data_IF_276576421529
#
_entry.id   IF_276576421529
#
_cell.length_a   1.000
_cell.length_b   1.000
_cell.length_c   1.000
_cell.angle_alpha   90.00
_cell.angle_beta   90.00
_cell.angle_gamma   90.00
#
_symmetry.space_group_name_H-M   'P 1'
#
loop_
_entity.id
_entity.type
_entity.pdbx_description
1 polymer ?
#
# COMPACT_ATOMS: atom_id res chain seq x y z
N UNK A 1 -6.31 -16.87 -1.79
CA UNK A 1 -5.15 -17.28 -1.62
C UNK A 1 -5.05 -17.95 -0.81
N UNK A 2 -5.76 -17.93 0.48
CA UNK A 2 -5.36 -18.50 2.00
C UNK A 2 -4.30 -17.44 3.17
N UNK A 3 -4.45 -16.46 2.49
CA UNK A 3 -3.50 -15.60 3.27
C UNK A 3 -4.63 -14.40 3.43
N UNK A 4 -3.38 -13.88 5.18
CA UNK A 4 -4.54 -12.12 5.40
C UNK A 4 -3.30 -11.68 5.48
N UNK A 5 -3.60 -10.31 4.90
CA UNK A 5 -3.17 -9.04 4.59
C UNK A 5 -3.71 -8.09 5.72
N UNK A 6 -2.44 -6.91 6.25
CA UNK A 6 -2.88 -6.33 7.32
C UNK A 6 -1.88 -5.29 6.32
N UNK A 7 -2.52 -3.91 7.07
CA UNK A 7 -1.73 -2.79 6.98
C UNK A 7 -1.58 -2.11 7.71
N UNK A 8 -0.37 -2.15 8.50
CA UNK A 8 0.46 -1.74 9.72
C UNK A 8 0.38 0.08 9.27
N UNK A 9 -0.40 0.91 9.55
CA UNK A 9 -0.72 2.31 9.76
C UNK A 9 0.88 3.05 10.30
N UNK A 10 1.44 2.73 11.48
CA UNK A 10 2.10 2.87 12.30
C UNK A 10 4.21 2.78 11.64
N UNK A 11 3.90 1.36 11.32
CA UNK A 11 5.09 0.83 10.34
C UNK A 11 5.17 1.12 8.97
N UNK A 12 4.26 1.87 8.39
CA UNK A 12 3.64 2.22 7.52
C UNK A 12 4.50 0.93 5.85
N UNK A 13 3.90 -0.44 6.04
CA UNK A 13 4.19 -1.55 5.55
C UNK A 13 2.36 -1.93 5.29
N UNK A 14 2.63 -2.89 4.26
CA UNK A 14 1.40 -3.96 4.06
C UNK A 14 2.10 -5.70 4.45
N UNK A 15 2.10 -6.49 5.33
CA UNK A 15 2.53 -7.75 5.69
C UNK A 15 1.11 -8.85 5.03
N UNK A 16 1.68 -9.70 4.74
CA UNK A 16 0.93 -10.42 4.53
C UNK A 16 1.72 -12.12 5.60
N UNK A 17 0.39 -12.91 5.54
CA UNK A 17 0.94 -14.00 6.48
C UNK A 17 -0.38 -15.45 5.87
N UNK A 18 0.52 -16.59 5.55
CA UNK A 18 -0.71 -18.33 5.26
C UNK A 18 -1.45 -18.10 6.60
N UNK A 19 -2.58 -18.20 6.34
CA UNK A 19 -3.36 -18.70 7.35
C UNK A 19 -3.15 -19.50 8.38
N UNK A 20 -2.58 -19.92 9.41
CA UNK A 20 -1.47 -20.53 10.09
C UNK A 20 -0.56 -20.22 10.86
N UNK A 21 0.57 -19.36 9.60
CA UNK A 21 1.71 -18.77 10.37
C UNK A 21 1.92 -17.81 11.09
N UNK A 22 2.65 -17.64 11.92
CA UNK A 22 2.80 -16.74 13.10
C UNK A 22 4.05 -15.80 12.10
N UNK A 23 4.73 -16.28 11.09
CA UNK A 23 5.69 -15.04 10.55
C UNK A 23 4.82 -14.79 9.33
N UNK A 24 5.03 -12.97 8.92
CA UNK A 24 4.60 -12.75 7.80
C UNK A 24 5.63 -12.02 7.10
N UNK A 25 5.43 -11.98 5.73
CA UNK A 25 6.32 -11.09 4.67
C UNK A 25 5.68 -9.59 4.37
N UNK A 26 6.75 -8.71 4.46
CA UNK A 26 6.73 -7.16 3.90
C UNK A 26 6.16 -7.51 2.30
N UNK A 27 4.87 -7.09 1.68
CA UNK A 27 4.37 -7.02 0.16
C UNK A 27 4.39 -5.33 -0.11
N UNK A 28 4.17 -4.43 0.52
CA UNK A 28 4.41 -3.07 -0.03
C UNK A 28 4.72 -2.14 1.31
N UNK A 29 5.68 -1.00 0.91
CA UNK A 29 6.83 -0.29 2.05
C UNK A 29 7.06 -1.35 2.84
N UNK A 30 7.93 -1.05 3.87
CA UNK A 30 8.69 -1.29 4.90
C UNK A 30 9.87 -0.81 4.75
N UNK A 31 10.32 0.81 3.83
CA UNK A 31 11.45 1.24 3.70
C UNK A 31 11.32 2.01 4.65
N UNK A 32 10.89 2.31 5.24
CA UNK A 32 10.11 4.02 6.11
C UNK A 32 9.38 4.57 5.79
N UNK A 33 8.89 5.61 6.62
CA UNK A 33 7.86 6.25 6.07
C UNK A 33 8.25 7.20 5.14
N UNK A 34 7.67 7.90 4.11
CA UNK A 34 8.31 8.59 2.85
C UNK A 34 6.83 8.80 1.78
N UNK A 35 7.38 9.32 0.68
CA UNK A 35 6.70 8.73 -0.47
C UNK A 35 7.29 8.72 -1.78
N UNK A 36 9.07 8.04 -1.64
CA UNK A 36 8.82 7.17 -2.92
C UNK A 36 8.41 6.09 -3.18
N UNK A 37 8.71 5.11 -4.39
CA UNK A 37 8.16 4.32 -4.81
C UNK A 37 8.10 3.14 -3.67
N UNK A 38 8.69 3.09 -3.46
CA UNK A 38 9.20 1.99 -2.13
C UNK A 38 9.21 1.97 -0.58
N UNK A 39 8.04 3.42 -0.51
CA UNK A 39 7.71 3.96 0.56
C UNK A 39 6.39 4.10 0.88
N UNK A 40 5.92 4.12 1.90
CA UNK A 40 4.67 4.41 2.52
C UNK A 40 4.33 5.44 3.84
N UNK A 41 2.97 6.18 3.52
CA UNK A 41 3.03 7.27 4.72
C UNK A 41 1.46 7.20 5.10
N UNK A 42 1.19 6.07 6.40
CA UNK A 42 -0.24 5.91 7.23
C UNK A 42 -1.35 5.22 5.99
N UNK A 43 -1.03 4.25 5.58
CA UNK A 43 -1.97 3.44 4.64
C UNK A 43 -2.49 2.65 5.53
N UNK A 44 -4.31 3.01 4.92
CA UNK A 44 -5.11 2.68 5.49
C UNK A 44 -5.86 1.98 5.25
N UNK A 45 -6.11 1.49 3.78
CA UNK A 45 -6.95 0.42 2.82
C UNK A 45 -6.39 -0.54 2.07
N UNK A 46 -6.76 -1.33 1.96
CA UNK A 46 -5.87 -2.82 0.86
C UNK A 46 -6.91 -3.28 0.08
N UNK A 47 -6.67 -3.29 -1.40
CA UNK A 47 -7.42 -4.50 -1.86
C UNK A 47 -6.25 -5.54 -2.83
N UNK A 48 -6.20 -6.41 -2.85
CA UNK A 48 -6.41 -7.45 -3.27
C UNK A 48 -6.56 -8.20 -4.53
N UNK A 49 -5.67 -8.04 -5.90
CA UNK A 49 -6.50 -8.49 -6.99
C UNK A 49 -6.75 -10.15 -7.11
N UNK A 50 -6.86 -10.50 -8.10
CA UNK A 50 -6.34 -12.45 -8.66
C UNK A 50 -5.02 -12.30 -9.32
N UNK A 51 -4.52 -11.99 -9.35
CA UNK A 51 -2.82 -11.73 -9.81
C UNK A 51 -1.67 -11.87 -8.38
N UNK A 52 -2.91 -11.51 -7.02
CA UNK A 52 -1.54 -11.43 -5.66
C UNK A 52 -1.26 -10.19 -5.71
N UNK A 53 -1.12 -8.78 -7.26
CA UNK A 53 -1.46 -7.64 -6.75
C UNK A 53 -2.02 -6.76 -5.24
N UNK A 54 -1.39 -6.31 -4.41
CA UNK A 54 -1.69 -5.52 -3.42
C UNK A 54 -1.61 -4.15 -3.80
N UNK A 55 -2.81 -3.65 -3.31
CA UNK A 55 -3.55 -1.76 -4.11
C UNK A 55 -3.54 -1.48 -2.47
N UNK A 56 -2.84 -0.19 -2.35
CA UNK A 56 -2.46 0.26 -0.69
C UNK A 56 -2.52 1.47 -1.12
N UNK A 57 -3.88 1.93 -0.17
CA UNK A 57 -4.19 3.56 0.20
C UNK A 57 -3.51 4.17 0.94
N UNK A 58 -2.65 4.97 0.45
CA UNK A 58 -1.02 5.57 0.78
C UNK A 58 -1.46 6.88 1.59
N UNK A 59 -2.44 7.09 2.50
CA UNK A 59 -3.38 8.54 2.95
C UNK A 59 -2.84 9.38 3.06
N UNK A 60 -1.33 9.46 3.84
CA UNK A 60 -0.56 11.15 4.08
C UNK A 60 0.03 11.31 2.86
N UNK A 61 0.45 10.69 1.66
CA UNK A 61 1.30 10.74 0.23
C UNK A 61 -0.70 11.28 -0.91
N UNK A 62 -1.35 10.97 -0.32
CA UNK A 62 -2.81 11.50 -0.95
C UNK A 62 -2.74 10.88 -2.46
N UNK A 63 -2.36 9.83 -2.65
CA UNK A 63 -2.01 8.84 -3.31
C UNK A 63 -2.69 7.23 -3.42
N UNK A 64 -3.35 5.96 -4.58
CA UNK A 64 -2.91 5.01 -4.71
C UNK A 64 -1.59 4.30 -5.13
N UNK A 65 -1.21 3.34 -4.84
CA UNK A 65 0.14 2.33 -5.12
C UNK A 65 -0.59 1.05 -5.00
N UNK A 66 -0.03 0.36 -6.23
CA UNK A 66 -0.17 -1.12 -6.53
C UNK A 66 1.33 -1.73 -6.80
N UNK A 67 1.24 -2.65 -5.46
CA UNK A 67 2.63 -3.77 -5.47
C UNK A 67 1.80 -4.73 -6.40
N UNK A 68 2.29 -4.80 -7.57
CA UNK A 68 2.74 -6.11 -8.23
C UNK A 68 3.30 -7.44 -7.54
N UNK A 69 2.64 -8.81 -7.48
CA UNK A 69 3.00 -9.69 -6.75
C UNK A 69 4.91 -9.44 -6.26
N UNK A 70 5.36 -9.71 -5.66
CA UNK A 70 7.05 -9.56 -4.79
C UNK A 70 7.72 -8.60 -6.19
N UNK A 71 7.15 -7.29 -6.03
CA UNK A 71 7.54 -6.25 -6.47
C UNK A 71 8.11 -5.61 -5.09
N UNK A 72 9.66 -4.77 -5.40
CA UNK A 72 10.53 -4.07 -4.67
C UNK A 72 9.94 -2.55 -4.14
N UNK A 73 9.05 -2.14 -5.55
CA UNK A 73 8.43 -0.79 -5.10
C UNK A 73 7.10 -0.95 -5.77
N UNK A 74 6.35 0.31 -5.63
CA UNK A 74 4.96 0.43 -6.12
C UNK A 74 4.80 0.95 -7.34
N UNK A 75 3.81 0.95 -8.10
CA UNK A 75 3.26 1.83 -9.17
C UNK A 75 2.26 2.76 -8.74
N UNK A 76 2.41 4.27 -8.86
CA UNK A 76 1.49 5.00 -8.52
C UNK A 76 0.01 4.90 -9.68
N UNK A 77 -1.03 4.56 -9.37
CA UNK A 77 -2.46 3.92 -10.14
C UNK A 77 -3.34 5.30 -10.09
N UNK A 78 -3.07 6.32 -8.87
CA UNK A 78 -4.14 7.24 -9.05
C UNK A 78 -3.71 8.06 -7.62
N UNK A 79 -3.98 9.44 -8.03
CA UNK A 79 -3.66 10.82 -6.91
C UNK A 79 -2.17 10.90 -7.36
N UNK A 80 -1.26 11.20 -5.81
CA UNK A 80 -0.41 12.03 -6.13
C UNK A 80 0.06 13.19 -6.18
N UNK A 81 -0.87 14.24 -6.71
CA UNK A 81 -0.28 15.24 -6.79
C UNK A 81 -1.20 16.08 -5.24
N UNK A 82 -1.15 15.92 -4.38
CA UNK A 82 -1.70 16.06 -3.05
C UNK A 82 -3.55 16.64 -2.79
N UNK A 83 -3.52 17.24 -1.63
CA UNK A 83 -4.94 17.09 -1.92
C UNK A 83 -5.74 18.40 -2.75
N UNK A 84 -6.92 17.94 -3.21
CA UNK A 84 -7.61 18.85 -4.24
C UNK A 84 -9.01 17.99 -4.87
N UNK A 85 -9.69 18.60 -5.62
CA UNK A 85 -10.92 18.50 -5.93
C UNK A 85 -10.42 18.46 -7.89
N UNK A 86 -9.01 17.77 -8.49
CA UNK A 86 -9.03 17.49 -10.15
C UNK A 86 -8.65 16.24 -10.09
N UNK A 87 -9.17 15.52 -11.08
CA UNK A 87 -8.48 14.32 -11.67
C UNK A 87 -7.65 13.31 -10.93
N UNK A 88 -6.41 14.05 -10.85
CA UNK A 88 -5.18 14.29 -10.14
C UNK A 88 -4.89 14.35 -8.60
N UNK A 89 -5.83 14.55 -8.12
CA UNK A 89 -5.88 14.97 -6.55
C UNK A 89 -6.31 13.53 -5.46
N UNK A 90 -6.31 13.16 -4.71
CA UNK A 90 -6.74 12.79 -3.84
C UNK A 90 -6.81 13.46 -2.54
N UNK A 91 -7.54 13.21 -1.61
CA UNK A 91 -7.63 14.16 -0.04
C UNK A 91 -7.57 12.96 0.57
N UNK A 92 -6.76 12.41 1.70
CA UNK A 92 -6.40 11.24 2.27
C UNK A 92 -7.22 10.24 2.08
N UNK A 93 -7.57 9.16 1.25
CA UNK A 93 -8.05 8.19 1.24
C UNK A 93 -8.06 7.10 1.97
N UNK A 94 -9.09 6.17 2.05
CA UNK A 94 -9.18 5.23 3.04
C UNK A 94 -9.76 4.38 2.64
#
# INVERSE_FOLDING_TARGET
DGFIYVSDIRQCFVKRWKIGDTQGTIVAGGNGKGDRLDQLSSPTFLFVDREQSVYVADRDNHRVMKWPQNAQEGIMIAGGEGQGNTLAHLSSPC
#
